data_IF_779436488467
#
_entry.id   IF_779436488467
#
_cell.length_a   1.000
_cell.length_b   1.000
_cell.length_c   1.000
_cell.angle_alpha   90.00
_cell.angle_beta   90.00
_cell.angle_gamma   90.00
#
_symmetry.space_group_name_H-M   'P 1'
#
loop_
_entity.id
_entity.type
_entity.pdbx_description
1 polymer ?
#
# COMPACT_ATOMS: atom_id res chain seq x y z
N UNK A 1 7.40 -18.64 -15.08
CA UNK A 1 7.61 -17.20 -14.45
C UNK A 1 8.42 -16.85 -13.11
N UNK A 2 9.24 -15.87 -13.70
CA UNK A 2 9.63 -15.31 -11.76
C UNK A 2 8.64 -15.10 -10.60
N UNK A 3 8.85 -15.33 -9.70
CA UNK A 3 7.95 -14.87 -8.46
C UNK A 3 9.22 -14.12 -7.27
N UNK A 4 8.19 -12.94 -6.72
CA UNK A 4 8.95 -12.38 -6.07
C UNK A 4 8.45 -12.65 -4.49
N UNK A 5 9.00 -12.31 -2.89
CA UNK A 5 8.96 -12.66 -1.77
C UNK A 5 7.59 -11.83 -1.91
N UNK A 6 7.54 -10.82 -2.21
CA UNK A 6 6.38 -9.81 -1.81
C UNK A 6 6.18 -8.48 -2.95
N UNK A 7 4.64 -8.22 -3.09
CA UNK A 7 4.42 -7.09 -3.78
C UNK A 7 3.84 -5.92 -3.18
N UNK A 8 4.58 -4.68 -3.53
CA UNK A 8 3.39 -3.44 -2.76
C UNK A 8 3.01 -2.90 -3.84
N UNK A 9 1.22 -2.96 -3.27
CA UNK A 9 0.09 -1.90 -4.26
C UNK A 9 0.00 -0.65 -4.05
N UNK A 10 0.19 0.44 -4.34
CA UNK A 10 0.11 1.63 -4.19
C UNK A 10 -1.44 1.98 -5.19
N UNK A 11 -2.78 2.05 -4.19
CA UNK A 11 -4.01 2.01 -4.81
C UNK A 11 -4.54 3.47 -5.09
N UNK A 12 -4.66 4.34 -6.08
CA UNK A 12 -5.47 5.68 -6.41
C UNK A 12 -6.79 4.89 -7.56
N UNK A 13 -7.47 6.10 -6.88
CA UNK A 13 -8.67 6.15 -7.70
C UNK A 13 -8.83 7.09 -8.99
N UNK A 14 -9.56 7.41 -10.02
CA UNK A 14 -9.73 8.13 -10.72
C UNK A 14 -10.70 9.24 -10.04
N UNK A 15 -10.22 10.85 -9.78
CA UNK A 15 -11.11 11.59 -9.54
C UNK A 15 -12.15 12.70 -10.28
N UNK A 16 -12.58 12.21 -11.57
CA UNK A 16 -13.29 12.29 -11.88
C UNK A 16 -14.71 11.75 -11.37
N UNK A 17 -14.46 10.74 -10.73
CA UNK A 17 -15.46 10.12 -9.92
C UNK A 17 -15.95 11.25 -8.43
N UNK A 18 -17.17 10.71 -7.83
CA UNK A 18 -16.89 11.45 -6.82
C UNK A 18 -16.28 10.38 -5.47
N UNK A 19 -16.04 9.51 -5.86
CA UNK A 19 -15.44 8.32 -4.85
C UNK A 19 -15.20 7.06 -4.92
N UNK A 20 -14.54 6.63 -3.91
CA UNK A 20 -13.54 5.25 -4.18
C UNK A 20 -14.71 4.48 -5.00
N UNK A 21 -15.66 4.26 -4.34
CA UNK A 21 -16.89 3.16 -4.01
C UNK A 21 -17.12 3.65 -6.08
N UNK A 22 -17.72 4.74 -6.45
CA UNK A 22 -18.44 4.99 -7.33
C UNK A 22 -17.39 4.35 -8.43
N UNK A 23 -15.67 5.25 -8.52
CA UNK A 23 -14.79 4.70 -9.13
C UNK A 23 -14.30 3.00 -9.53
N UNK A 24 -14.44 2.15 -8.20
CA UNK A 24 -14.28 0.84 -8.40
C UNK A 24 -15.39 0.30 -9.57
N UNK A 25 -16.41 0.96 -9.86
CA UNK A 25 -17.41 0.15 -10.98
C UNK A 25 -17.12 0.14 -11.96
N UNK A 26 -15.92 1.25 -12.56
CA UNK A 26 -15.64 1.92 -13.65
C UNK A 26 -14.44 1.54 -14.32
N UNK A 27 -14.44 1.12 -15.63
CA UNK A 27 -13.26 0.35 -16.62
C UNK A 27 -12.17 1.36 -16.36
N UNK A 28 -12.31 2.58 -16.23
CA UNK A 28 -11.09 3.12 -15.98
C UNK A 28 -10.65 3.88 -14.68
N UNK A 29 -11.64 3.40 -13.63
CA UNK A 29 -11.84 3.90 -12.09
C UNK A 29 -10.55 3.98 -11.00
N UNK A 30 -9.64 2.79 -11.23
CA UNK A 30 -8.53 2.44 -10.42
C UNK A 30 -7.35 2.19 -11.51
N UNK A 31 -6.23 2.81 -10.59
CA UNK A 31 -5.08 2.76 -10.93
C UNK A 31 -3.94 2.04 -9.98
N UNK A 32 -3.20 1.19 -10.08
CA UNK A 32 -2.58 0.24 -9.37
C UNK A 32 -1.02 -0.03 -9.70
N UNK A 33 -0.11 1.06 -8.58
CA UNK A 33 1.14 0.97 -9.00
C UNK A 33 1.50 -0.22 -8.70
N UNK A 34 2.02 -1.50 -8.91
CA UNK A 34 2.51 -2.90 -8.77
C UNK A 34 4.23 -2.44 -8.55
N UNK A 35 5.17 -2.79 -7.23
CA UNK A 35 6.01 -3.02 -6.72
C UNK A 35 6.77 -4.32 -6.38
N UNK A 36 7.59 -4.97 -6.95
CA UNK A 36 8.04 -6.58 -6.27
C UNK A 36 9.51 -6.02 -5.41
N UNK A 37 9.34 -6.97 -4.08
CA UNK A 37 10.24 -6.60 -2.98
C UNK A 37 11.03 -8.24 -3.81
N UNK A 38 12.12 -7.83 -3.01
CA UNK A 38 13.49 -8.68 -3.19
C UNK A 38 13.86 -8.69 -1.87
N UNK A 39 14.04 -9.87 -1.22
CA UNK A 39 15.39 -10.35 -0.12
C UNK A 39 16.60 -9.96 -0.66
N UNK A 40 17.12 -9.10 0.21
CA UNK A 40 18.62 -8.49 0.41
C UNK A 40 18.56 -7.39 1.74
N UNK A 41 19.35 -6.13 1.39
CA UNK A 41 19.41 -5.04 2.16
C UNK A 41 18.14 -4.71 2.61
N UNK A 42 17.99 -4.68 3.69
CA UNK A 42 16.90 -3.80 4.69
C UNK A 42 16.73 -2.42 4.08
N UNK A 43 15.49 -2.32 4.00
CA UNK A 43 15.01 -0.81 3.47
C UNK A 43 14.55 0.02 4.81
N UNK A 44 15.29 0.99 5.47
CA UNK A 44 14.46 1.79 6.21
C UNK A 44 13.34 2.10 5.98
N UNK A 45 13.40 3.12 4.92
CA UNK A 45 12.31 3.51 4.58
C UNK A 45 10.46 2.61 4.50
N UNK A 46 10.87 1.29 4.68
CA UNK A 46 9.96 0.37 5.16
C UNK A 46 9.51 0.01 6.34
N UNK A 47 10.44 0.66 7.23
CA UNK A 47 11.17 0.43 9.26
C UNK A 47 9.36 0.54 9.63
N UNK A 48 8.92 2.15 9.23
CA UNK A 48 8.22 2.62 9.88
C UNK A 48 6.79 2.42 9.75
N UNK A 49 6.69 1.46 8.64
CA UNK A 49 5.14 0.55 8.30
C UNK A 49 5.54 -0.71 9.19
N UNK A 50 6.41 -1.49 9.43
CA UNK A 50 6.82 -2.27 10.23
C UNK A 50 6.60 -2.42 11.69
N UNK A 51 7.43 -1.41 12.23
CA UNK A 51 7.39 -0.83 13.56
C UNK A 51 5.63 -0.89 13.86
N UNK A 52 4.65 -0.32 13.28
CA UNK A 52 3.14 -0.37 13.13
C UNK A 52 2.76 -1.40 13.07
N UNK A 53 2.78 -2.31 12.73
CA UNK A 53 2.55 -3.44 12.61
C UNK A 53 2.44 -4.25 14.24
N UNK A 54 3.03 -3.48 15.04
CA UNK A 54 2.85 -4.22 16.11
C UNK A 54 1.32 -4.03 17.45
N UNK A 55 0.93 -2.64 16.68
CA UNK A 55 0.13 -2.58 17.20
C UNK A 55 -1.53 -2.69 16.85
N UNK A 56 -1.31 -3.31 16.00
CA UNK A 56 -2.44 -4.25 14.98
C UNK A 56 -2.52 -5.38 14.57
N UNK A 57 -1.85 -6.20 15.46
CA UNK A 57 -2.08 -8.17 15.27
C UNK A 57 -2.39 -8.44 15.11
N UNK A 58 -4.13 -8.12 15.68
CA UNK A 58 -5.33 -8.99 15.53
C UNK A 58 -6.01 -8.41 14.36
N UNK A 59 -7.09 -9.22 13.77
CA UNK A 59 -8.18 -8.64 13.15
C UNK A 59 -9.16 -7.55 13.55
N UNK A 60 -9.40 -6.22 13.19
CA UNK A 60 -10.00 -5.52 14.05
C UNK A 60 -9.47 -3.74 14.41
N UNK A 61 -8.13 -4.55 14.76
CA UNK A 61 -7.47 -3.84 15.41
C UNK A 61 -7.07 -2.28 14.65
N UNK A 62 -7.16 -1.22 14.98
CA UNK A 62 -6.66 0.05 14.16
C UNK A 62 -5.44 0.72 14.84
N UNK A 63 -4.42 1.96 14.23
CA UNK A 63 -3.74 2.51 15.04
C UNK A 63 -3.84 3.70 13.75
N UNK A 64 -3.17 4.95 14.29
CA UNK A 64 -3.23 5.90 13.98
C UNK A 64 -1.66 6.43 13.10
N UNK A 65 -1.48 6.37 11.76
CA UNK A 65 -0.18 5.91 10.98
C UNK A 65 -0.08 7.75 10.47
N UNK A 66 0.36 8.98 10.68
CA UNK A 66 0.96 9.84 10.07
C UNK A 66 1.85 10.19 9.90
N UNK A 67 2.29 11.20 9.10
CA UNK A 67 3.82 11.44 8.48
C UNK A 67 4.53 10.66 7.85
N UNK A 68 3.80 9.61 6.80
CA UNK A 68 4.19 8.78 6.01
C UNK A 68 4.74 8.94 4.98
N UNK A 69 5.41 9.30 3.93
CA UNK A 69 5.52 9.11 2.53
C UNK A 69 6.07 8.41 1.95
N UNK A 70 4.88 7.91 0.98
CA UNK A 70 4.85 6.19 0.05
C UNK A 70 5.74 6.62 -0.99
N UNK A 71 6.28 7.64 -1.18
CA UNK A 71 7.00 7.83 -2.44
C UNK A 71 8.04 7.77 -2.05
N UNK A 72 8.60 7.10 -0.56
CA UNK A 72 9.95 7.07 -0.68
C UNK A 72 10.24 5.67 -0.44
N UNK A 73 9.06 4.75 -0.32
CA UNK A 73 9.37 3.18 -0.15
C UNK A 73 10.21 2.56 -1.76
#
# INVERSE_FOLDING_TARGET
GIRFPCELHLVHWNTKYPSFGEAADKPDGLAVVGIFLKIGAANPRLQKVLDALDAIKTKGKQTTFSNFDARTL
#
